data_IF_211520416364
#
_entry.id   IF_211520416364
#
_cell.length_a   1.000
_cell.length_b   1.000
_cell.length_c   1.000
_cell.angle_alpha   90.00
_cell.angle_beta   90.00
_cell.angle_gamma   90.00
#
_symmetry.space_group_name_H-M   'P 1'
#
loop_
_entity.id
_entity.type
_entity.pdbx_description
1 polymer ?
#
# COMPACT_ATOMS: atom_id res chain seq x y z
N UNK A 1 -10.97 -16.39 -18.41
CA UNK A 1 -11.30 -15.30 -17.78
C UNK A 1 -11.27 -14.97 -16.30
N UNK A 2 -12.31 -15.52 -15.76
CA UNK A 2 -12.86 -15.65 -14.67
C UNK A 2 -11.46 -16.61 -13.72
N UNK A 3 -11.03 -17.41 -14.06
CA UNK A 3 -9.43 -17.99 -13.32
C UNK A 3 -8.33 -17.35 -13.06
N UNK A 4 -8.16 -16.40 -14.56
CA UNK A 4 -6.91 -15.29 -14.67
C UNK A 4 -6.83 -14.44 -13.31
N UNK A 5 -7.93 -14.23 -12.80
CA UNK A 5 -8.26 -12.76 -11.81
C UNK A 5 -8.18 -13.55 -10.33
N UNK A 6 -8.28 -15.02 -9.99
CA UNK A 6 -8.30 -15.54 -8.78
C UNK A 6 -6.95 -15.42 -8.42
N UNK A 7 -5.56 -15.63 -8.84
CA UNK A 7 -4.57 -15.77 -8.27
C UNK A 7 -4.09 -14.78 -7.66
N UNK A 8 -4.13 -13.54 -8.60
CA UNK A 8 -3.41 -12.56 -8.48
C UNK A 8 -4.84 -11.76 -6.84
N UNK A 9 -6.26 -11.95 -6.77
CA UNK A 9 -6.56 -12.03 -5.50
C UNK A 9 -6.49 -12.71 -4.54
N UNK A 10 -6.18 -13.65 -4.91
CA UNK A 10 -5.45 -14.60 -3.32
C UNK A 10 -4.49 -13.93 -2.65
N UNK A 11 -3.08 -14.07 -3.52
CA UNK A 11 -2.41 -13.26 -3.26
C UNK A 11 -2.30 -12.09 -2.19
N UNK A 12 -2.78 -11.08 -3.20
CA UNK A 12 -3.24 -9.75 -2.44
C UNK A 12 -4.01 -10.25 -1.04
N UNK A 13 -5.16 -10.81 -0.66
CA UNK A 13 -5.24 -11.34 -0.01
C UNK A 13 -4.58 -11.80 1.58
N UNK A 14 -3.91 -12.58 0.94
CA UNK A 14 -2.97 -13.21 1.90
C UNK A 14 -1.73 -12.46 2.21
N UNK A 15 -1.50 -11.67 1.58
CA UNK A 15 -0.26 -10.47 1.89
C UNK A 15 -1.15 -9.40 2.58
N UNK A 16 -1.95 -8.90 2.66
CA UNK A 16 -2.86 -8.39 3.43
C UNK A 16 -3.27 -8.45 4.70
N UNK A 17 -3.70 -9.71 4.61
CA UNK A 17 -3.93 -10.46 5.82
C UNK A 17 -2.89 -10.34 7.20
N UNK A 18 -1.20 -10.75 6.28
CA UNK A 18 -0.60 -10.91 7.00
C UNK A 18 0.47 -9.60 7.49
N UNK A 19 -0.02 -8.50 6.87
CA UNK A 19 -0.06 -7.51 7.44
C UNK A 19 -0.93 -6.80 8.39
N UNK A 20 -2.13 -7.85 8.68
CA UNK A 20 -2.97 -6.88 9.86
C UNK A 20 -2.82 -7.82 10.62
N UNK A 21 -2.22 -9.38 10.38
CA UNK A 21 -1.87 -10.42 11.65
C UNK A 21 -0.85 -9.39 11.98
N UNK A 22 0.53 -8.68 11.25
CA UNK A 22 1.44 -8.75 11.94
C UNK A 22 1.66 -7.03 13.05
N UNK A 23 -0.12 -6.49 12.55
CA UNK A 23 -1.22 -5.47 13.16
C UNK A 23 -1.08 -5.97 14.85
N UNK A 24 -2.25 -7.01 14.68
CA UNK A 24 -2.46 -7.62 15.74
C UNK A 24 -1.67 -8.44 16.74
N UNK A 25 -0.12 -8.60 16.05
CA UNK A 25 0.95 -9.29 17.27
C UNK A 25 1.92 -8.57 17.59
N UNK A 26 1.61 -7.43 16.74
CA UNK A 26 2.32 -5.79 17.10
C UNK A 26 4.03 -6.28 16.74
N UNK A 27 4.16 -6.91 15.46
CA UNK A 27 5.27 -7.67 15.03
C UNK A 27 5.42 -6.54 13.76
N UNK A 28 6.50 -5.41 13.87
CA UNK A 28 6.80 -4.47 12.53
C UNK A 28 7.36 -5.38 11.39
N UNK A 29 7.80 -6.22 11.40
CA UNK A 29 8.21 -7.41 10.74
C UNK A 29 7.38 -7.97 9.87
N UNK A 30 6.30 -8.62 10.24
CA UNK A 30 5.47 -8.80 9.24
C UNK A 30 4.43 -7.98 9.03
N UNK A 31 4.31 -6.58 9.45
CA UNK A 31 3.78 -5.77 8.72
C UNK A 31 4.26 -5.12 7.58
N UNK A 32 5.90 -4.99 7.67
CA UNK A 32 6.63 -4.85 7.02
C UNK A 32 6.65 -5.92 5.43
N UNK A 33 6.77 -7.32 5.75
CA UNK A 33 6.86 -8.17 4.99
C UNK A 33 5.55 -8.26 4.08
N UNK A 34 4.22 -8.30 4.78
CA UNK A 34 2.64 -8.10 4.08
C UNK A 34 2.87 -6.74 3.27
N UNK A 35 3.29 -5.96 3.86
CA UNK A 35 3.24 -4.61 2.46
C UNK A 35 4.37 -4.85 1.51
N UNK A 36 5.66 -5.52 1.67
CA UNK A 36 6.19 -5.40 0.82
C UNK A 36 5.95 -6.44 -0.50
N UNK A 37 5.22 -7.56 0.27
CA UNK A 37 5.40 -8.69 -0.67
C UNK A 37 3.79 -8.34 -1.34
N UNK A 38 2.94 -7.76 -1.24
CA UNK A 38 1.47 -6.80 -2.06
C UNK A 38 2.76 -6.28 -2.77
N UNK A 39 3.22 -5.36 -2.34
CA UNK A 39 4.33 -4.17 -3.19
C UNK A 39 4.51 -4.54 -4.62
N UNK A 40 5.51 -5.23 -4.21
CA UNK A 40 6.24 -6.13 -5.12
C UNK A 40 5.38 -7.12 -6.27
N UNK A 41 4.54 -7.74 -5.60
CA UNK A 41 3.25 -8.38 -6.61
C UNK A 41 2.94 -7.02 -7.49
N UNK A 42 2.17 -6.32 -7.04
CA UNK A 42 1.15 -4.75 -8.17
C UNK A 42 2.25 -4.61 -8.74
N UNK A 43 3.57 -4.06 -8.26
CA UNK A 43 4.87 -4.10 -9.17
C UNK A 43 4.83 -4.75 -10.67
N UNK A 44 5.55 -5.92 -10.42
CA UNK A 44 5.51 -7.30 -10.96
C UNK A 44 5.01 -7.43 -11.78
N UNK A 45 3.24 -7.24 -11.35
CA UNK A 45 2.51 -7.78 -12.64
C UNK A 45 1.93 -6.29 -13.77
N UNK A 46 2.14 -4.72 -12.69
CA UNK A 46 1.80 -3.93 -13.94
C UNK A 46 2.84 -3.63 -14.70
N UNK A 47 4.37 -3.99 -14.06
CA UNK A 47 5.46 -3.72 -15.17
C UNK A 47 5.24 -5.37 -16.51
N UNK A 48 4.86 -6.44 -16.06
CA UNK A 48 4.73 -7.18 -17.45
C UNK A 48 3.86 -6.48 -17.96
N UNK A 49 2.45 -6.00 -17.46
CA UNK A 49 1.35 -5.68 -18.17
C UNK A 49 1.71 -4.56 -19.34
N UNK A 50 2.70 -3.60 -18.62
CA UNK A 50 3.25 -2.46 -19.85
C UNK A 50 3.97 -2.97 -20.19
N UNK A 51 4.82 -4.03 -20.61
CA UNK A 51 6.15 -4.61 -21.22
C UNK A 51 5.31 -5.29 -22.22
N UNK A 52 3.86 -5.67 -21.98
CA UNK A 52 2.87 -6.87 -23.10
C UNK A 52 2.37 -5.58 -23.44
N UNK A 53 2.11 -4.31 -23.89
CA UNK A 53 1.42 -3.47 -24.23
C UNK A 53 0.07 -3.39 -24.08
N UNK A 54 -0.37 -3.71 -23.20
CA UNK A 54 -1.32 -4.28 -21.77
C UNK A 54 -2.02 -2.58 -21.19
N UNK A 55 -1.98 -1.65 -21.99
CA UNK A 55 -2.53 -0.11 -21.19
C UNK A 55 -3.48 0.24 -20.87
N UNK A 56 -4.16 0.40 -20.16
CA UNK A 56 -5.46 0.65 -19.55
C UNK A 56 -5.66 2.32 -20.70
N UNK A 57 -4.63 3.04 -21.01
CA UNK A 57 -4.89 4.35 -21.74
C UNK A 57 -3.51 4.22 -22.55
N UNK A 58 -3.57 5.51 -23.72
CA UNK A 58 -2.54 5.55 -24.86
C UNK A 58 -1.42 5.85 -23.71
N UNK A 59 -0.39 5.35 -24.09
CA UNK A 59 0.83 5.85 -23.52
C UNK A 59 1.16 5.24 -22.73
N UNK A 60 0.33 3.98 -21.96
CA UNK A 60 0.61 3.58 -20.68
C UNK A 60 1.06 4.39 -19.34
N UNK A 61 -0.20 5.48 -19.35
CA UNK A 61 0.41 6.30 -17.87
C UNK A 61 0.02 5.75 -16.74
N UNK A 62 -1.38 5.05 -16.97
CA UNK A 62 -1.43 5.11 -15.26
C UNK A 62 -0.79 4.00 -15.19
N UNK A 63 -0.49 2.59 -15.93
CA UNK A 63 0.60 1.57 -15.88
C UNK A 63 2.20 1.99 -15.44
N UNK A 64 2.89 3.27 -15.84
CA UNK A 64 3.83 4.00 -15.36
C UNK A 64 3.74 4.47 -13.88
N UNK A 65 2.48 5.17 -13.66
CA UNK A 65 1.87 5.79 -12.33
C UNK A 65 2.37 4.52 -11.35
N UNK A 66 1.14 3.72 -11.56
CA UNK A 66 1.13 2.45 -10.80
C UNK A 66 2.52 1.67 -10.25
N UNK A 67 3.28 1.22 -11.21
CA UNK A 67 4.80 0.45 -11.44
C UNK A 67 5.50 1.73 -10.30
N UNK A 68 5.67 3.16 -10.78
CA UNK A 68 6.33 4.04 -9.80
C UNK A 68 6.05 3.50 -8.18
N UNK A 69 4.67 3.97 -7.73
CA UNK A 69 3.81 3.94 -6.45
C UNK A 69 4.25 2.64 -6.02
N UNK A 70 4.08 1.41 -6.42
CA UNK A 70 4.15 0.43 -5.77
C UNK A 70 5.81 0.01 -5.70
N UNK A 71 6.49 0.39 -6.48
CA UNK A 71 8.24 0.39 -6.49
C UNK A 71 7.95 1.07 -5.57
N UNK A 72 7.90 2.16 -4.95
CA UNK A 72 8.38 2.61 -3.91
C UNK A 72 7.64 2.44 -2.45
N UNK A 73 6.54 1.95 -2.43
CA UNK A 73 6.03 0.97 -1.27
C UNK A 73 6.92 -0.21 -1.11
N UNK A 74 7.08 -1.22 -2.08
CA UNK A 74 8.60 -2.38 -2.29
C UNK A 74 9.38 -1.98 -1.09
N UNK A 75 10.03 -1.20 -2.07
CA UNK A 75 11.55 -0.51 -1.39
C UNK A 75 11.23 0.02 -0.30
N UNK A 76 10.38 0.59 0.59
CA UNK A 76 9.90 1.26 1.84
C UNK A 76 10.00 0.25 2.65
N UNK A 77 8.81 -0.56 2.50
CA UNK A 77 8.29 -1.83 3.26
C UNK A 77 9.20 -3.03 3.30
N UNK A 78 10.25 -3.20 2.93
CA UNK A 78 11.89 -4.08 2.93
C UNK A 78 12.21 -4.41 4.35
N UNK A 79 11.65 -5.60 4.52
CA UNK A 79 11.90 -5.94 5.94
C UNK A 79 13.23 -6.33 6.50
N UNK A 80 13.96 -4.87 6.69
CA UNK A 80 15.27 -5.00 7.18
C UNK A 80 15.30 -5.09 9.26
N UNK A 81 13.91 -4.59 9.56
CA UNK A 81 14.06 -4.51 11.06
C UNK A 81 13.61 -5.99 11.57
N UNK A 82 14.39 -6.41 12.23
CA UNK A 82 14.21 -8.09 13.03
C UNK A 82 13.38 -8.20 13.79
N UNK A 83 12.66 -9.23 14.10
CA UNK A 83 11.31 -9.31 14.16
C UNK A 83 10.89 -9.40 15.87
N UNK A 84 12.10 -9.35 16.39
CA UNK A 84 12.09 -8.92 18.16
C UNK A 84 11.69 -7.52 18.09
N UNK A 85 12.25 -6.65 17.49
CA UNK A 85 11.88 -5.22 17.46
C UNK A 85 10.83 -4.63 18.47
N UNK A 86 10.69 -3.82 19.38
CA UNK A 86 9.23 -3.33 19.93
C UNK A 86 9.05 -2.14 19.33
N UNK A 87 7.94 -2.10 18.90
CA UNK A 87 6.87 -1.36 18.14
C UNK A 87 7.36 0.53 18.83
N UNK A 88 7.76 0.29 20.24
CA UNK A 88 8.34 1.90 20.58
C UNK A 88 9.83 2.03 20.05
N UNK A 89 10.17 1.25 19.38
CA UNK A 89 11.82 1.56 19.12
C UNK A 89 11.40 2.71 17.85
N UNK A 90 12.52 3.94 18.15
CA UNK A 90 12.34 5.19 17.34
C UNK A 90 12.63 4.79 15.49
N UNK A 91 12.98 4.09 14.81
CA UNK A 91 13.00 3.01 13.80
C UNK A 91 12.06 2.72 13.16
N UNK A 92 10.96 2.09 14.57
CA UNK A 92 9.46 1.91 14.29
C UNK A 92 8.71 2.92 13.83
N UNK A 93 8.79 3.86 14.67
CA UNK A 93 8.10 5.48 14.54
C UNK A 93 8.01 5.86 12.92
N UNK A 94 9.28 5.92 12.80
CA UNK A 94 9.77 6.37 11.27
C UNK A 94 9.45 5.71 9.89
N UNK A 95 9.77 4.49 10.37
CA UNK A 95 9.01 2.97 9.42
C UNK A 95 7.58 3.40 9.26
N UNK A 96 6.69 3.56 9.92
CA UNK A 96 5.40 4.00 10.41
C UNK A 96 4.86 4.89 9.79
N UNK A 97 5.71 5.81 9.90
CA UNK A 97 5.08 7.63 9.05
C UNK A 97 5.93 7.13 7.50
N UNK A 98 7.08 6.64 7.21
CA UNK A 98 7.06 6.57 5.65
C UNK A 98 5.71 5.47 5.25
N UNK A 99 5.25 4.41 6.03
CA UNK A 99 4.44 3.64 5.07
C UNK A 99 3.11 4.33 5.05
N UNK A 100 2.81 4.47 6.14
CA UNK A 100 1.49 5.79 6.31
C UNK A 100 1.69 6.67 5.46
N UNK A 101 3.08 7.42 4.63
CA UNK A 101 2.83 8.94 3.73
C UNK A 101 2.94 8.10 2.72
N UNK A 102 3.40 6.62 2.41
CA UNK A 102 3.46 6.06 1.21
C UNK A 102 1.86 5.61 0.86
N UNK A 103 1.12 4.93 1.74
CA UNK A 103 -0.62 4.67 1.76
C UNK A 103 -0.88 5.81 1.11
N UNK A 104 -0.55 7.30 1.68
CA UNK A 104 -1.69 8.02 1.67
C UNK A 104 -1.49 8.48 0.47
N UNK A 105 -0.34 8.72 -0.14
CA UNK A 105 0.04 9.35 -1.94
C UNK A 105 -0.69 7.80 -2.59
N UNK A 106 -0.36 6.57 -2.36
CA UNK A 106 -0.98 5.68 -3.25
C UNK A 106 -2.73 5.64 -3.02
N UNK A 107 -3.10 6.15 -2.07
CA UNK A 107 -4.75 5.85 -2.18
C UNK A 107 -5.29 7.21 -2.44
N UNK A 108 -4.45 8.70 -2.17
CA UNK A 108 -4.78 9.54 -2.94
C UNK A 108 -5.04 9.40 -4.44
N UNK A 109 -3.27 9.20 -5.08
CA UNK A 109 -3.24 9.09 -6.32
C UNK A 109 -4.03 7.69 -7.11
N UNK A 110 -5.17 7.33 -6.74
CA UNK A 110 -5.77 5.86 -7.01
C UNK A 110 -7.38 6.54 -6.88
N UNK A 111 -7.43 7.60 -6.19
CA UNK A 111 -8.68 8.01 -6.40
C UNK A 111 -8.78 9.29 -7.27
N UNK A 112 -8.08 9.81 -7.51
CA UNK A 112 -7.71 10.64 -9.07
C UNK A 112 -7.60 10.30 -10.39
N UNK A 113 -6.97 8.76 -10.32
CA UNK A 113 -6.97 8.24 -11.30
C UNK A 113 -8.21 7.98 -11.95
N UNK A 114 -9.40 7.21 -10.90
CA UNK A 114 -10.30 6.28 -11.02
C UNK A 114 -11.17 7.32 -11.02
N UNK A 115 -11.44 8.52 -10.64
CA UNK A 115 -12.38 9.53 -10.86
C UNK A 115 -12.26 10.42 -12.05
N UNK A 116 -11.01 10.26 -12.99
CA UNK A 116 -10.12 10.61 -14.12
C UNK A 116 -10.74 9.81 -15.08
N UNK A 117 -11.16 8.49 -15.02
CA UNK A 117 -11.43 7.07 -15.67
C UNK A 117 -13.03 6.73 -15.88
N UNK A 118 -13.97 7.49 -16.68
CA UNK A 118 -15.30 7.43 -16.02
C UNK A 118 -15.64 5.60 -15.88
N UNK A 119 -14.46 4.55 -17.17
CA UNK A 119 -14.69 3.23 -17.18
C UNK A 119 -14.37 2.27 -16.46
N UNK A 120 -14.24 2.93 -15.09
CA UNK A 120 -13.84 1.97 -13.80
C UNK A 120 -14.80 2.49 -13.13
N UNK A 121 -15.25 1.69 -12.02
CA UNK A 121 -15.95 1.66 -10.92
C UNK A 121 -15.85 2.99 -10.09
N UNK A 122 -16.97 3.77 -10.01
CA UNK A 122 -16.35 4.85 -9.68
C UNK A 122 -16.55 4.89 -7.65
N UNK A 123 -17.22 3.70 -7.51
CA UNK A 123 -17.56 3.28 -5.70
C UNK A 123 -15.49 2.84 -5.36
N UNK A 124 -14.48 2.53 -6.29
CA UNK A 124 -13.45 2.15 -5.71
C UNK A 124 -13.00 3.70 -5.82
N UNK A 125 -12.93 4.66 -6.23
CA UNK A 125 -12.66 5.70 -5.72
C UNK A 125 -12.77 6.29 -4.67
N UNK A 126 -13.99 6.06 -4.24
CA UNK A 126 -14.67 6.35 -2.49
C UNK A 126 -13.75 5.55 -1.85
N UNK A 127 -13.87 4.51 -2.20
CA UNK A 127 -13.07 3.35 -0.83
C UNK A 127 -11.45 3.97 -1.04
N UNK A 128 -10.93 3.82 -1.79
CA UNK A 128 -9.51 5.23 -2.43
C UNK A 128 -9.50 6.05 -1.36
N UNK A 129 -10.28 7.15 -1.32
CA UNK A 129 -10.55 8.03 -0.86
C UNK A 129 -10.36 8.37 0.40
N UNK A 130 -11.44 6.97 1.23
CA UNK A 130 -11.75 6.72 2.49
C UNK A 130 -10.08 6.23 3.49
N UNK A 131 -9.67 5.71 2.43
CA UNK A 131 -8.38 5.01 2.84
C UNK A 131 -7.12 6.45 2.76
N UNK A 132 -7.43 7.28 2.01
CA UNK A 132 -6.36 8.46 1.77
C UNK A 132 -7.19 9.45 2.81
N UNK A 133 -8.01 9.47 3.35
CA UNK A 133 -8.93 10.84 4.33
C UNK A 133 -8.17 9.82 5.46
N UNK A 134 -8.16 8.32 6.13
CA UNK A 134 -7.84 7.95 7.29
C UNK A 134 -6.15 8.44 7.18
N UNK A 135 -5.21 7.82 6.44
CA UNK A 135 -3.83 8.01 6.41
C UNK A 135 -3.41 9.65 6.50
N UNK A 136 -4.03 10.20 5.80
CA UNK A 136 -3.85 11.88 6.50
C UNK A 136 -4.27 12.24 7.21
N UNK A 137 -5.28 11.79 8.31
CA UNK A 137 -5.70 12.17 9.52
C UNK A 137 -4.50 11.57 10.77
N UNK A 138 -3.85 10.32 10.01
CA UNK A 138 -2.97 9.60 10.72
C UNK A 138 -1.59 10.52 10.80
N UNK A 139 -1.21 10.84 9.84
CA UNK A 139 -0.07 11.92 9.07
C UNK A 139 0.15 12.70 10.23
N UNK A 140 -1.33 13.24 10.33
CA UNK A 140 -1.25 14.85 11.12
C UNK A 140 -1.22 14.75 12.11
N UNK A 141 -1.85 13.34 13.13
CA UNK A 141 -1.49 13.19 14.32
C UNK A 141 -0.09 12.96 14.40
N UNK A 142 0.62 12.53 14.12
CA UNK A 142 1.88 12.08 13.67
C UNK A 142 2.70 13.56 13.81
N UNK A 143 2.13 14.81 12.60
CA UNK A 143 3.14 15.36 12.54
C UNK A 143 2.72 16.67 14.04
N UNK A 144 1.65 16.37 14.65
CA UNK A 144 1.38 17.44 15.41
C UNK A 144 1.45 16.86 17.13
N UNK A 145 2.20 15.78 17.27
CA UNK A 145 2.59 14.80 18.45
C UNK A 145 1.52 14.28 19.02
N UNK A 146 0.49 14.07 18.35
CA UNK A 146 -1.02 13.94 18.98
C UNK A 146 -1.15 11.67 18.54
N UNK A 147 0.33 11.30 18.70
CA UNK A 147 -0.07 10.29 19.03
C UNK A 147 -1.17 9.10 19.84
N UNK A 148 -1.96 8.63 19.33
CA UNK A 148 -2.89 8.30 20.60
C UNK A 148 -1.94 7.20 21.44
N UNK A 149 -2.56 7.37 22.88
CA UNK A 149 -1.86 6.91 23.64
C UNK A 149 -1.69 5.37 23.17
N UNK A 150 -0.32 4.94 23.34
CA UNK A 150 -0.02 3.32 23.27
C UNK A 150 -0.17 2.70 24.74
N UNK A 151 -1.98 2.09 24.92
CA UNK A 151 -2.20 1.48 26.06
C UNK A 151 -1.04 0.48 26.36
N UNK A 152 -0.65 0.90 27.57
CA UNK A 152 0.54 0.27 28.28
C UNK A 152 -0.01 -1.49 28.78
#
# INVERSE_FOLDING_TARGET
MENEMLIPVILASTFTALSVFGVVRRSPFFVRLGYFLFGGMIFTFNLLGYMAGDWTCKGGMVEIITIGMFLAQTIIAYPVVPSDVDFNHPAIKTMALRITLTLFIINATSTWLILAMPEFPQVLALLHGIMAAIMGMRLAMIATGQNPPTNK
#
